data_IF_916075256841
#
_entry.id   IF_916075256841
#
_cell.length_a   1.000
_cell.length_b   1.000
_cell.length_c   1.000
_cell.angle_alpha   90.00
_cell.angle_beta   90.00
_cell.angle_gamma   90.00
#
_symmetry.space_group_name_H-M   'P 1'
#
loop_
_entity.id
_entity.type
_entity.pdbx_description
1 polymer ?
#
# COMPACT_ATOMS: atom_id res chain seq x y z
N UNK A 1 8.37 2.56 5.77
CA UNK A 1 8.73 3.73 6.78
C UNK A 1 9.65 4.63 5.84
N UNK A 2 9.70 5.91 6.39
CA UNK A 2 10.36 7.09 5.50
C UNK A 2 11.29 7.68 6.55
N UNK A 3 12.96 7.60 5.78
CA UNK A 3 13.65 8.72 7.17
C UNK A 3 14.11 9.58 6.03
N UNK A 4 13.77 10.82 7.27
CA UNK A 4 14.37 12.53 6.63
C UNK A 4 16.16 12.15 7.34
N UNK A 5 17.08 13.00 6.77
CA UNK A 5 18.13 13.16 6.74
C UNK A 5 18.51 13.51 7.71
N UNK A 6 19.67 12.92 8.80
CA UNK A 6 19.42 13.44 10.33
C UNK A 6 18.27 13.03 11.28
N UNK A 7 16.84 11.69 10.65
CA UNK A 7 15.90 11.75 11.82
C UNK A 7 16.64 10.45 12.48
N UNK A 8 15.78 10.61 13.98
CA UNK A 8 16.75 9.29 14.94
C UNK A 8 15.37 8.22 14.95
N UNK A 9 14.47 8.92 14.38
CA UNK A 9 13.20 7.60 13.81
C UNK A 9 12.78 7.55 12.55
N UNK A 10 12.50 6.46 12.22
CA UNK A 10 11.54 6.97 10.87
C UNK A 10 9.90 6.90 11.33
N UNK A 11 9.52 7.74 10.12
CA UNK A 11 8.23 7.87 10.04
C UNK A 11 7.18 6.83 9.24
N UNK A 12 6.20 6.47 10.25
CA UNK A 12 5.35 5.38 9.41
C UNK A 12 4.61 5.99 8.41
N UNK A 13 4.79 5.05 7.04
CA UNK A 13 3.73 6.14 6.09
C UNK A 13 2.47 5.18 5.86
N UNK A 14 2.74 3.65 5.92
CA UNK A 14 1.66 2.52 5.28
C UNK A 14 1.63 1.64 6.52
N UNK A 15 0.69 1.15 6.94
CA UNK A 15 0.54 -0.15 7.78
C UNK A 15 0.54 -0.11 9.19
N UNK A 16 0.70 1.51 9.86
CA UNK A 16 1.15 1.10 10.89
C UNK A 16 0.19 0.58 11.99
N UNK A 17 -0.46 0.19 11.82
CA UNK A 17 -1.49 -0.59 12.52
C UNK A 17 -1.62 -2.26 13.23
N UNK A 18 -0.64 -2.46 13.00
CA UNK A 18 -0.47 -4.21 12.57
C UNK A 18 -1.35 -4.83 11.64
N UNK A 19 -1.29 -5.95 11.82
CA UNK A 19 -1.49 -7.15 10.59
C UNK A 19 -3.61 -6.82 10.74
N UNK A 20 -3.84 -6.76 9.78
CA UNK A 20 -5.21 -7.02 9.71
C UNK A 20 -5.92 -5.77 8.32
N UNK A 21 -7.02 -5.59 7.89
CA UNK A 21 -7.21 -5.29 6.46
C UNK A 21 -8.37 -3.99 7.22
N UNK A 22 -7.99 -3.30 8.13
CA UNK A 22 -8.63 -1.62 8.15
C UNK A 22 -7.68 -1.24 6.88
N UNK A 23 -7.82 0.67 6.95
CA UNK A 23 -7.45 1.39 5.77
C UNK A 23 -6.04 2.09 6.92
N UNK A 24 -5.47 1.68 7.79
CA UNK A 24 -4.08 1.77 8.48
C UNK A 24 -3.18 0.32 8.42
N UNK A 25 -4.19 -0.74 8.25
CA UNK A 25 -3.79 -2.00 8.33
C UNK A 25 -3.06 -2.79 7.22
N UNK A 26 -2.21 -3.63 7.22
CA UNK A 26 -1.89 -4.69 5.87
C UNK A 26 -1.53 -5.99 6.39
N UNK A 27 -2.04 -6.72 5.54
CA UNK A 27 -1.75 -8.49 5.65
C UNK A 27 -0.90 -8.91 4.81
N UNK A 28 0.61 -9.78 5.15
CA UNK A 28 1.29 -9.86 4.23
C UNK A 28 2.18 -9.00 3.13
N UNK A 29 2.09 -7.89 3.09
CA UNK A 29 2.40 -6.80 1.75
C UNK A 29 3.45 -7.08 1.03
N UNK A 30 3.66 -7.45 -0.15
CA UNK A 30 4.67 -7.79 -1.31
C UNK A 30 5.17 -6.88 -1.93
N UNK A 31 4.73 -5.68 -2.45
CA UNK A 31 5.14 -4.88 -2.97
C UNK A 31 4.89 -3.80 -2.89
N UNK A 32 5.89 -2.42 -3.23
CA UNK A 32 5.77 -0.83 -2.58
C UNK A 32 6.17 -0.57 -3.47
N UNK A 33 5.95 1.10 -4.16
CA UNK A 33 6.24 1.73 -5.49
C UNK A 33 5.97 3.25 -4.43
N UNK A 34 6.65 4.16 -5.15
CA UNK A 34 6.24 5.85 -4.44
C UNK A 34 6.45 6.76 -5.75
N UNK A 35 5.67 7.30 -6.28
CA UNK A 35 5.34 8.15 -7.30
C UNK A 35 6.65 9.25 -7.05
N UNK A 36 6.67 10.07 -7.77
CA UNK A 36 7.14 11.33 -7.92
C UNK A 36 6.06 12.89 -6.85
N UNK A 37 5.47 12.69 -6.39
CA UNK A 37 4.66 13.63 -5.16
C UNK A 37 4.90 13.01 -3.66
N UNK A 38 5.55 11.74 -3.57
CA UNK A 38 5.56 11.10 -2.41
C UNK A 38 4.45 9.83 -1.56
N UNK A 39 3.57 9.64 -3.09
CA UNK A 39 2.36 9.02 -2.92
C UNK A 39 2.82 6.88 -2.83
N UNK A 40 2.69 7.03 -1.76
CA UNK A 40 2.89 4.93 -1.21
C UNK A 40 2.06 4.43 -1.66
N UNK A 41 2.38 3.39 -2.44
CA UNK A 41 1.86 2.33 -3.17
C UNK A 41 2.23 0.78 -2.72
N UNK A 42 1.09 0.30 -1.93
CA UNK A 42 1.37 -1.08 -1.52
C UNK A 42 0.40 -2.26 -2.51
N UNK A 43 0.80 -3.02 -2.31
CA UNK A 43 -0.01 -4.75 -3.03
C UNK A 43 0.21 -5.42 -1.36
N UNK A 44 -1.31 -5.29 -0.76
CA UNK A 44 -1.56 -5.89 0.47
C UNK A 44 -2.18 -6.94 0.22
N UNK A 45 -1.14 -8.19 -0.21
CA UNK A 45 -1.15 -9.97 -0.98
C UNK A 45 -2.56 -10.55 -0.13
N UNK A 46 -2.37 -10.67 1.20
CA UNK A 46 -4.04 -11.77 1.43
C UNK A 46 -4.54 -10.39 1.73
N UNK A 47 -5.20 -9.59 1.67
CA UNK A 47 -6.34 -8.67 1.66
C UNK A 47 -6.48 -8.09 0.37
N UNK A 48 -5.89 -8.68 -0.84
CA UNK A 48 -6.13 -9.33 -2.33
C UNK A 48 -6.42 -7.44 -2.71
N UNK A 49 -5.73 -6.57 -2.36
CA UNK A 49 -5.63 -4.84 -2.35
C UNK A 49 -4.87 -4.60 -2.61
N UNK A 50 -4.59 -2.73 -3.53
CA UNK A 50 -3.34 -2.19 -4.08
C UNK A 50 -4.18 -0.83 -2.97
N UNK A 51 -3.35 -0.81 -2.27
CA UNK A 51 -3.86 0.52 -1.08
C UNK A 51 -2.73 1.63 -1.53
N UNK A 52 -3.57 2.83 -1.31
CA UNK A 52 -2.89 4.11 -1.97
C UNK A 52 -2.71 5.14 -0.36
N UNK A 53 -1.79 5.65 -0.34
CA UNK A 53 -1.46 6.54 1.23
C UNK A 53 -0.52 7.87 0.52
N UNK A 54 -1.15 9.10 -0.09
CA UNK A 54 -1.11 10.27 -0.54
C UNK A 54 0.43 10.81 0.86
N UNK A 55 1.23 11.25 0.61
CA UNK A 55 2.30 12.17 1.40
C UNK A 55 1.65 12.57 2.38
N UNK A 56 1.96 12.58 3.72
CA UNK A 56 1.26 12.68 5.13
C UNK A 56 0.19 12.25 5.61
N UNK A 57 -0.66 11.46 4.44
CA UNK A 57 -1.70 10.81 5.11
C UNK A 57 -1.83 10.03 6.26
N UNK A 58 -2.67 9.65 6.88
CA UNK A 58 -2.82 8.72 8.36
C UNK A 58 -3.24 7.81 8.03
N UNK A 59 -4.03 7.73 6.90
CA UNK A 59 -4.96 6.37 6.42
C UNK A 59 -4.64 6.43 4.76
N UNK A 60 -4.76 4.72 4.78
CA UNK A 60 -4.96 4.27 3.04
C UNK A 60 -6.21 4.52 2.43
N UNK A 61 -5.98 4.66 1.12
CA UNK A 61 -7.28 4.32 0.12
C UNK A 61 -7.21 2.83 -0.20
N UNK A 62 -8.60 1.95 -0.93
CA UNK A 62 -8.28 1.25 -1.45
C UNK A 62 -8.24 1.89 -3.00
N UNK A 63 -7.10 1.51 -3.64
CA UNK A 63 -7.32 2.39 -5.39
C UNK A 63 -8.13 0.38 -6.39
N UNK A 64 -7.87 -0.40 -5.98
CA UNK A 64 -7.82 -1.80 -6.87
C UNK A 64 -8.14 -2.86 -5.92
N UNK A 65 -8.81 -3.49 -6.12
CA UNK A 65 -9.51 -4.81 -5.45
C UNK A 65 -10.10 -4.82 -3.98
N UNK A 66 -9.69 -5.83 -2.70
CA UNK A 66 -10.43 -5.59 -1.86
C UNK A 66 -11.83 -6.45 -1.82
N UNK A 67 -12.44 -6.97 -2.99
CA UNK A 67 -13.64 -7.31 -2.97
C UNK A 67 -13.45 -9.29 -2.74
N UNK A 68 -12.39 -9.56 -2.27
CA UNK A 68 -12.05 -11.25 -2.27
C UNK A 68 -10.93 -11.06 -3.80
N UNK A 69 -10.79 -12.54 -3.41
CA UNK A 69 -10.14 -13.03 -4.60
C UNK A 69 -10.64 -13.92 -6.11
N UNK A 70 -10.32 -12.96 -6.87
CA UNK A 70 -10.48 -13.42 -8.36
C UNK A 70 -10.10 -12.61 -9.56
N UNK A 71 -11.38 -12.88 -10.80
CA UNK A 71 -10.72 -12.39 -11.66
C UNK A 71 -11.62 -11.22 -12.23
N UNK A 72 -12.65 -10.98 -11.52
CA UNK A 72 -14.05 -9.65 -11.44
C UNK A 72 -13.08 -8.43 -11.52
N UNK A 73 -13.49 -7.29 -12.10
CA UNK A 73 -13.00 -6.00 -12.45
C UNK A 73 -12.72 -5.46 -11.18
N UNK A 74 -12.91 -5.97 -10.36
CA UNK A 74 -13.17 -5.31 -8.63
C UNK A 74 -12.03 -6.36 -7.48
N UNK A 75 -11.35 -7.05 -8.32
CA UNK A 75 -10.92 -8.48 -7.24
C UNK A 75 -9.34 -8.40 -7.87
N UNK A 76 -8.64 -9.16 -7.02
CA UNK A 76 -7.34 -9.20 -7.25
C UNK A 76 -6.98 -10.66 -6.56
N UNK A 77 -6.13 -11.49 -6.92
CA UNK A 77 -5.62 -12.53 -6.59
C UNK A 77 -3.92 -12.10 -6.18
N UNK A 78 -4.08 -12.15 -4.54
CA UNK A 78 -2.45 -11.93 -4.12
C UNK A 78 -1.86 -10.97 -4.89
N UNK A 79 -1.75 -9.58 -5.00
CA UNK A 79 -1.03 -8.98 -5.92
C UNK A 79 0.52 -9.05 -5.10
N UNK A 80 1.48 -8.96 -6.10
CA UNK A 80 2.78 -8.84 -5.64
C UNK A 80 3.81 -7.45 -5.87
N UNK A 81 4.24 -7.94 -7.44
CA UNK A 81 4.74 -6.24 -7.66
C UNK A 81 3.72 -5.14 -8.35
N UNK A 82 4.77 -4.22 -7.95
CA UNK A 82 4.03 -3.00 -8.55
C UNK A 82 5.10 -2.14 -9.20
N UNK A 83 5.32 -1.55 -10.17
CA UNK A 83 5.84 -0.96 -11.08
C UNK A 83 5.13 0.25 -11.35
N UNK A 84 5.42 1.76 -11.72
CA UNK A 84 5.25 2.57 -12.63
C UNK A 84 5.46 2.09 -14.12
N UNK A 85 4.85 2.23 -15.03
CA UNK A 85 5.13 2.52 -16.76
C UNK A 85 5.61 3.80 -16.62
N UNK A 86 6.90 3.75 -17.46
CA UNK A 86 7.09 5.42 -18.26
C UNK A 86 6.86 5.35 -19.66
N UNK A 87 5.58 5.64 -19.73
CA UNK A 87 5.57 6.25 -21.66
C UNK A 87 6.55 6.76 -22.02
#
# INVERSE_FOLDING_TARGET
MKWMEGAKQGIVVAGGQGEGNGLTQLSSPRGVVVDQLGTVYVADRENNRIMRWPKGATQGSVIVGGNGRGEQWNQLDRPFGLSFDRH
#
